data_IF_159052750507
#
_entry.id   IF_159052750507
#
_cell.length_a   1.000
_cell.length_b   1.000
_cell.length_c   1.000
_cell.angle_alpha   90.00
_cell.angle_beta   90.00
_cell.angle_gamma   90.00
#
_symmetry.space_group_name_H-M   'P 1'
#
loop_
_entity.id
_entity.type
_entity.pdbx_description
1 polymer ?
#
# COMPACT_ATOMS: atom_id res chain seq x y z
N UNK A 1 -8.57 10.21 -12.39
CA UNK A 1 -8.39 9.49 -10.56
C UNK A 1 -7.64 9.17 -10.83
N UNK A 2 -6.43 9.70 -9.57
CA UNK A 2 -5.36 9.23 -9.61
C UNK A 2 -5.31 7.78 -8.64
N UNK A 3 -4.10 7.18 -9.10
CA UNK A 3 -3.66 6.27 -8.00
C UNK A 3 -3.99 6.46 -6.61
N UNK A 4 -3.36 7.36 -5.82
CA UNK A 4 -4.24 7.88 -4.35
C UNK A 4 -5.21 7.74 -4.27
N UNK A 5 -6.15 8.65 -5.42
CA UNK A 5 -7.67 8.79 -5.06
C UNK A 5 -8.48 7.34 -5.00
N UNK A 6 -7.45 6.50 -5.94
CA UNK A 6 -8.27 5.37 -5.83
C UNK A 6 -7.72 4.30 -4.79
N UNK A 7 -7.24 4.81 -3.81
CA UNK A 7 -6.64 3.82 -2.39
C UNK A 7 -7.02 4.84 -1.48
N UNK A 8 -7.61 6.11 -1.56
CA UNK A 8 -8.44 6.36 -0.80
C UNK A 8 -9.73 5.98 -0.76
N UNK A 9 -10.33 5.61 -1.65
CA UNK A 9 -11.72 5.15 -1.72
C UNK A 9 -11.69 3.69 -1.91
N UNK A 10 -10.39 3.19 -1.18
CA UNK A 10 -10.79 1.56 -1.51
C UNK A 10 -10.24 1.51 0.09
N UNK A 11 -10.55 2.75 0.96
CA UNK A 11 -10.55 2.32 2.40
C UNK A 11 -9.10 2.63 3.22
N UNK A 12 -7.81 2.85 2.33
CA UNK A 12 -6.27 3.26 2.52
C UNK A 12 -6.64 4.80 3.19
N UNK A 13 -5.94 4.46 4.25
CA UNK A 13 -5.13 5.92 5.21
C UNK A 13 -3.94 6.10 5.13
N UNK A 14 -3.12 7.19 4.06
CA UNK A 14 -2.12 7.47 4.76
C UNK A 14 -1.39 8.07 6.03
N UNK A 15 -0.27 7.17 6.41
CA UNK A 15 0.39 7.06 7.32
C UNK A 15 1.65 7.67 7.64
N UNK A 16 2.01 8.75 8.50
CA UNK A 16 3.51 9.24 8.07
C UNK A 16 4.07 8.84 9.76
N UNK A 17 3.43 8.82 10.26
CA UNK A 17 3.73 8.47 11.77
C UNK A 17 4.74 6.71 12.42
N UNK A 18 3.71 6.26 11.74
CA UNK A 18 3.79 4.53 11.80
C UNK A 18 4.26 3.56 10.79
N UNK A 19 4.18 4.48 9.32
CA UNK A 19 4.72 3.12 8.28
C UNK A 19 5.50 4.20 7.40
N UNK A 20 6.09 5.42 7.71
CA UNK A 20 6.84 6.04 6.89
C UNK A 20 6.33 6.59 5.46
N UNK A 21 5.08 6.91 5.90
CA UNK A 21 4.19 7.34 4.49
C UNK A 21 3.48 6.74 3.43
N UNK A 22 3.46 5.82 4.19
CA UNK A 22 2.38 4.85 3.48
C UNK A 22 1.14 4.59 3.50
N UNK A 23 0.15 4.37 2.59
CA UNK A 23 -0.99 4.23 2.43
C UNK A 23 -1.26 2.85 3.18
N UNK A 24 -2.10 2.60 3.80
CA UNK A 24 -2.31 1.31 5.17
C UNK A 24 -3.41 1.16 5.39
N UNK A 25 -3.90 -0.17 5.10
CA UNK A 25 -5.30 -0.62 5.13
C UNK A 25 -5.19 -1.97 6.02
N UNK A 26 -6.05 -2.42 6.96
CA UNK A 26 -5.77 -3.54 8.02
C UNK A 26 -6.89 -4.32 7.32
N UNK A 27 -6.69 -5.44 6.93
CA UNK A 27 -8.12 -6.48 6.49
C UNK A 27 -8.59 -6.92 8.03
N UNK A 28 -10.08 -7.84 7.69
CA UNK A 28 -10.56 -8.42 8.07
C UNK A 28 -10.00 -9.60 9.13
N UNK A 29 -8.94 -10.04 8.10
CA UNK A 29 -8.05 -11.36 8.90
C UNK A 29 -6.63 -10.76 9.53
N UNK A 30 -6.52 -9.42 10.31
CA UNK A 30 -5.70 -8.65 10.67
C UNK A 30 -4.45 -8.37 10.01
N UNK A 31 -4.41 -8.83 8.08
CA UNK A 31 -2.66 -8.37 7.77
C UNK A 31 -3.07 -6.61 6.86
N UNK A 32 -1.87 -6.25 7.30
CA UNK A 32 -1.67 -5.46 7.07
C UNK A 32 -0.96 -4.99 5.89
N UNK A 33 -2.00 -4.28 4.72
CA UNK A 33 -1.67 -3.66 3.51
C UNK A 33 -0.79 -2.99 3.36
N UNK A 34 -0.02 -2.23 2.64
CA UNK A 34 0.88 -0.73 2.37
C UNK A 34 0.84 -0.70 1.20
N UNK A 35 0.95 0.59 0.77
CA UNK A 35 1.15 1.20 -0.71
C UNK A 35 2.56 2.64 -0.67
N UNK A 36 3.29 2.52 -1.01
CA UNK A 36 4.17 3.30 -1.45
C UNK A 36 5.04 3.82 -2.56
N UNK A 37 4.72 5.08 -3.27
CA UNK A 37 5.66 5.36 -4.22
C UNK A 37 7.01 4.67 -4.37
N UNK A 38 7.67 3.83 -5.05
CA UNK A 38 8.48 3.68 -5.34
C UNK A 38 9.46 4.96 -6.03
N UNK A 39 11.25 4.36 -5.49
CA UNK A 39 11.97 5.23 -6.34
C UNK A 39 11.80 6.10 -7.39
N UNK A 40 11.83 5.13 -8.56
CA UNK A 40 11.44 5.87 -9.98
C UNK A 40 10.15 6.20 -10.33
N UNK A 41 9.84 7.09 -11.60
CA UNK A 41 8.41 7.84 -11.24
C UNK A 41 7.85 6.95 -11.94
N UNK A 42 6.49 6.95 -11.54
CA UNK A 42 5.55 6.30 -11.90
C UNK A 42 5.50 4.93 -11.03
N UNK A 43 6.37 4.44 -10.81
CA UNK A 43 6.56 3.15 -9.67
C UNK A 43 5.84 3.07 -8.44
N UNK A 44 5.47 1.86 -7.87
CA UNK A 44 4.69 1.71 -6.76
C UNK A 44 4.67 0.71 -6.06
N UNK A 45 5.26 0.70 -4.59
CA UNK A 45 5.24 -0.88 -4.26
C UNK A 45 4.27 -0.80 -2.98
N UNK A 46 4.08 -2.58 -3.48
CA UNK A 46 2.97 -2.74 -2.20
C UNK A 46 3.43 -4.15 -1.35
N UNK A 47 3.36 -4.22 0.05
CA UNK A 47 4.03 -4.87 0.84
C UNK A 47 2.44 -5.33 2.20
N UNK A 48 2.70 -6.63 1.92
CA UNK A 48 1.57 -7.47 2.61
C UNK A 48 2.11 -7.82 3.99
N UNK A 49 1.81 -7.74 5.32
CA UNK A 49 2.45 -7.83 6.36
C UNK A 49 1.29 -8.37 7.49
N UNK A 50 2.26 -8.80 8.50
CA UNK A 50 1.58 -9.56 9.65
C UNK A 50 1.33 -8.26 10.95
N UNK A 51 1.21 -8.42 12.02
CA UNK A 51 0.70 -7.52 12.53
C UNK A 51 2.10 -6.91 13.25
N UNK A 52 2.90 -8.28 13.41
CA UNK A 52 3.70 -7.84 13.83
C UNK A 52 5.06 -7.74 12.75
N UNK A 53 4.41 -7.03 11.70
CA UNK A 53 5.16 -6.52 10.89
C UNK A 53 6.18 -7.33 10.27
N UNK A 54 6.04 -8.54 10.01
CA UNK A 54 6.68 -9.54 9.18
C UNK A 54 6.11 -9.18 7.52
N UNK A 55 6.75 -9.20 6.77
CA UNK A 55 6.31 -8.84 5.37
C UNK A 55 6.65 -10.49 4.80
N UNK A 56 4.84 -10.62 4.11
CA UNK A 56 4.62 -11.96 3.40
C UNK A 56 4.59 -12.11 2.22
N UNK A 57 4.84 -10.64 1.29
CA UNK A 57 4.57 -10.84 -0.05
C UNK A 57 4.77 -8.76 0.00
N UNK A 58 5.51 -8.47 -1.40
CA UNK A 58 6.08 -7.46 -1.63
C UNK A 58 5.95 -7.84 -3.26
N UNK A 59 5.68 -6.57 -3.90
CA UNK A 59 5.26 -6.58 -4.88
C UNK A 59 5.85 -4.91 -5.61
N UNK A 60 6.38 -4.99 -6.59
CA UNK A 60 6.50 -3.75 -7.19
C UNK A 60 5.88 -3.63 -9.06
N UNK A 61 4.54 -2.85 -9.05
CA UNK A 61 4.28 -2.58 -10.01
C UNK A 61 3.85 -1.39 -10.43
N UNK A 62 3.21 -1.12 -11.58
CA UNK A 62 3.24 0.45 -11.97
C UNK A 62 1.31 0.80 -11.88
N UNK A 63 1.13 2.03 -11.20
CA UNK A 63 -0.39 2.23 -10.69
C UNK A 63 -1.17 2.08 -12.15
N UNK A 64 -0.70 2.09 -13.31
CA UNK A 64 -1.90 1.96 -14.44
C UNK A 64 -2.37 0.85 -15.27
N UNK A 65 -1.85 -0.34 -14.21
CA UNK A 65 -2.58 -1.70 -14.29
C UNK A 65 -3.41 -2.12 -12.95
N UNK A 66 -4.00 -1.16 -12.40
CA UNK A 66 -4.91 -0.80 -11.27
C UNK A 66 -4.75 -2.12 -10.27
N UNK A 67 -3.54 -2.36 -9.88
CA UNK A 67 -2.90 -2.93 -8.49
C UNK A 67 -3.51 -2.73 -7.82
N UNK A 68 -4.77 -2.97 -6.98
CA UNK A 68 -5.19 -2.26 -5.32
C UNK A 68 -5.87 -4.24 -5.05
N UNK A 69 -5.47 -4.36 -3.33
CA UNK A 69 -6.20 -5.56 -2.98
C UNK A 69 -7.28 -5.32 -1.78
#
# INVERSE_FOLDING_TARGET
MTFTDALIAAGYVFDEDNYDGCFVKIDGDGFIHCYQEGEDEGEWNYVKMTEDFDIISEVTFDPDSNFIV
#
